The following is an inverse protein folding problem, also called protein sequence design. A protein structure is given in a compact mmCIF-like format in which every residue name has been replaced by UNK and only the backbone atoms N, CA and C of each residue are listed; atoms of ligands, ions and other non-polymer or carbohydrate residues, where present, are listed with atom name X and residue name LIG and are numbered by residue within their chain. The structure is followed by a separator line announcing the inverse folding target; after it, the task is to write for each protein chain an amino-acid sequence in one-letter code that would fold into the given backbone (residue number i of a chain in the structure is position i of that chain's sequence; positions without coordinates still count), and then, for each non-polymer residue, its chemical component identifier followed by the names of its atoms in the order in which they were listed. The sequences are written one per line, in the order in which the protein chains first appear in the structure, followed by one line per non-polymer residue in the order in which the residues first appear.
data_IF_025676126725
#
_entry.id   IF_025676126725
#
_cell.length_a   1.000
_cell.length_b   1.000
_cell.length_c   1.000
_cell.angle_alpha   90.00
_cell.angle_beta   90.00
_cell.angle_gamma   90.00
#
_symmetry.space_group_name_H-M   'P 1'
#
loop_
_entity.id
_entity.type
_entity.pdbx_description
1 polymer ?
#
# COMPACT_ATOMS: atom_id res chain seq x y z
N UNK A 1 -4.73 9.40 -2.96
CA UNK A 1 -4.05 8.18 -3.51
C UNK A 1 -4.13 7.24 -3.08
N UNK A 2 -4.50 6.07 -3.78
CA UNK A 2 -5.09 4.79 -4.15
C UNK A 2 -3.48 4.05 -3.16
N UNK A 3 -3.28 3.16 -2.99
CA UNK A 3 -1.67 2.43 -2.35
C UNK A 3 -2.53 1.07 -2.51
N UNK A 4 -1.82 0.40 -3.34
CA UNK A 4 -2.29 -0.86 -3.08
C UNK A 4 -1.36 -1.70 -1.99
N UNK A 5 -1.54 -2.21 -1.01
CA UNK A 5 -1.06 -3.23 -0.31
C UNK A 5 -1.41 -4.58 0.08
N UNK A 6 -0.38 -5.11 0.01
CA UNK A 6 -0.21 -6.90 0.19
C UNK A 6 0.91 -7.45 1.08
N UNK A 7 0.14 -8.03 1.80
CA UNK A 7 0.52 -8.50 3.06
C UNK A 7 2.50 -8.89 3.19
N UNK A 8 2.70 -9.61 1.96
CA UNK A 8 4.06 -9.67 1.17
C UNK A 8 5.11 -8.91 1.02
N UNK A 9 4.44 -7.61 0.71
CA UNK A 9 5.50 -6.69 -0.39
C UNK A 9 6.49 -5.72 0.54
N UNK A 10 7.79 -5.74 0.32
CA UNK A 10 8.38 -4.84 0.87
C UNK A 10 8.19 -3.31 0.79
N UNK A 11 7.48 -3.20 -0.61
CA UNK A 11 7.34 -1.56 -1.04
C UNK A 11 6.90 -0.92 -0.09
N UNK A 12 5.06 -1.13 0.64
CA UNK A 12 3.95 -0.35 0.99
C UNK A 12 4.56 0.02 1.76
N UNK A 13 5.45 -0.52 2.99
CA UNK A 13 6.39 0.18 4.30
C UNK A 13 6.58 1.40 3.96
N UNK A 14 7.81 1.93 2.54
CA UNK A 14 8.16 3.08 2.56
C UNK A 14 7.32 3.87 2.10
N UNK A 15 6.02 3.41 1.14
CA UNK A 15 5.39 4.40 0.92
C UNK A 15 4.30 5.23 2.19
N UNK A 16 4.37 4.62 3.18
CA UNK A 16 3.08 4.57 4.22
C UNK A 16 3.89 5.72 5.20
N UNK A 17 5.38 5.33 4.92
CA UNK A 17 6.16 6.41 5.75
C UNK A 17 5.82 7.76 5.30
N UNK A 18 6.61 7.68 3.85
CA UNK A 18 6.31 9.54 3.30
C UNK A 18 5.30 9.74 2.90
N UNK A 19 3.94 9.28 2.93
CA UNK A 19 2.67 9.49 2.92
C UNK A 19 2.59 10.36 4.52
N UNK A 20 2.81 9.60 5.38
CA UNK A 20 2.53 10.22 6.80
C UNK A 20 3.32 11.34 7.00
N UNK A 21 4.89 11.60 6.50
CA UNK A 21 5.63 12.46 7.03
C UNK A 21 5.05 13.56 5.70
N UNK A 22 4.03 13.60 4.34
CA UNK A 22 3.90 14.27 3.63
C UNK A 22 2.33 15.23 4.05
N UNK A 23 1.89 14.43 5.04
CA UNK A 23 0.29 14.89 5.06
C UNK A 23 -0.30 14.06 3.72
N UNK A 24 -0.09 12.95 3.40
CA UNK A 24 -1.00 12.89 2.10
C UNK A 24 -2.21 11.56 2.82
N UNK A 25 -3.19 11.83 2.91
CA UNK A 25 -4.08 11.14 2.80
C UNK A 25 -4.36 9.88 1.21
N UNK A 26 -3.55 8.68 1.96
CA UNK A 26 -3.76 7.36 1.20
C UNK A 26 -4.78 6.84 1.51
N UNK A 27 -5.22 6.12 0.44
CA UNK A 27 -6.70 4.91 0.88
C UNK A 27 -5.45 3.67 0.62
N UNK A 28 -5.51 3.10 2.26
CA UNK A 28 -5.21 1.93 1.76
C UNK A 28 -6.00 0.62 1.24
N UNK A 29 -6.14 0.44 -0.09
CA UNK A 29 -6.92 -1.02 -0.49
C UNK A 29 -5.40 -2.54 -0.12
N UNK A 30 -6.31 -3.09 0.75
CA UNK A 30 -5.69 -4.44 0.74
C UNK A 30 -5.79 -5.21 -0.74
N UNK A 31 -5.42 -5.47 -1.38
CA UNK A 31 -5.20 -6.59 -2.48
C UNK A 31 -4.57 -7.79 -2.11
N UNK A 32 -5.41 -8.91 -2.32
CA UNK A 32 -4.79 -10.12 -1.97
C UNK A 32 -4.35 -10.86 -3.41
N UNK A 33 -3.28 -10.44 -3.25
CA UNK A 33 -2.15 -10.92 -4.71
C UNK A 33 -2.12 -12.62 -4.34
N UNK A 34 -2.93 -13.42 -3.32
CA UNK A 34 -2.63 -14.80 -3.38
C UNK A 34 -3.80 -15.69 -3.98
N UNK A 35 -5.22 -14.26 -4.36
CA UNK A 35 -5.99 -14.86 -4.85
C UNK A 35 -5.99 -15.48 -6.34
N UNK A 36 -4.47 -14.52 -6.95
CA UNK A 36 -4.63 -14.47 -8.52
C UNK A 36 -5.22 -13.61 -9.14
N UNK A 37 -5.05 -12.35 -8.53
CA UNK A 37 -5.91 -11.20 -9.68
C UNK A 37 -4.76 -10.90 -10.24
N UNK A 38 -4.37 -11.19 -11.71
CA UNK A 38 -3.26 -10.67 -12.85
C UNK A 38 -4.19 -9.70 -13.45
#
# INVERSE_FOLDING_TARGET
MKLYDYNGAPNPRRVKIFAAEKDIQLELIQCDLAKGEA
#
